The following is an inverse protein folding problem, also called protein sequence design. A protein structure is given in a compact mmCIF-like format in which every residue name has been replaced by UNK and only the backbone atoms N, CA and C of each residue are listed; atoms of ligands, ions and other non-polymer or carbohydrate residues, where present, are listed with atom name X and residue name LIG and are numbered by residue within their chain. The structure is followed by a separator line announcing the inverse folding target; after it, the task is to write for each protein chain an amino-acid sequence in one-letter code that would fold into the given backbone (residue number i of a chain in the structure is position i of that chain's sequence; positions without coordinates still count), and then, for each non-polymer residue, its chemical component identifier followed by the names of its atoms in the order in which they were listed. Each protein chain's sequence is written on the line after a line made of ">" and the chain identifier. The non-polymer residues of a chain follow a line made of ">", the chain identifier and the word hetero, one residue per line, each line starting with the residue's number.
data_IF_238114094391
#
_entry.id   IF_238114094391
#
_cell.length_a   1.000
_cell.length_b   1.000
_cell.length_c   1.000
_cell.angle_alpha   90.00
_cell.angle_beta   90.00
_cell.angle_gamma   90.00
#
_symmetry.space_group_name_H-M   'P 1'
#
loop_
_entity.id
_entity.type
_entity.pdbx_description
1 polymer ?
#
# COMPACT_ATOMS: atom_id res chain seq x y z
N UNK A 1 -17.95 -2.29 10.44
CA UNK A 1 -18.34 -0.85 9.49
C UNK A 1 -16.85 -0.40 8.53
N UNK A 2 -15.64 -0.89 8.73
CA UNK A 2 -14.34 -0.78 8.65
C UNK A 2 -13.51 -1.28 7.29
N UNK A 3 -14.12 -2.61 7.11
CA UNK A 3 -13.96 -3.56 6.01
C UNK A 3 -13.98 -2.75 4.84
N UNK A 4 -15.21 -2.39 4.49
CA UNK A 4 -16.00 -1.83 3.16
C UNK A 4 -14.99 -0.41 3.22
N UNK A 5 -14.94 0.28 3.98
CA UNK A 5 -13.85 2.04 3.71
C UNK A 5 -12.80 1.39 3.43
N UNK A 6 -11.90 -0.04 3.48
CA UNK A 6 -10.63 0.36 2.99
C UNK A 6 -10.49 -0.83 2.14
N UNK A 7 -11.62 -1.44 1.74
CA UNK A 7 -11.72 -1.44 0.50
C UNK A 7 -11.77 -0.57 -0.89
N UNK A 8 -12.41 0.40 -0.49
CA UNK A 8 -12.77 1.41 -1.20
C UNK A 8 -11.32 1.96 -1.51
N UNK A 9 -11.00 2.16 -0.27
CA UNK A 9 -9.67 3.24 -0.23
C UNK A 9 -8.44 2.46 -0.69
N UNK A 10 -8.23 1.52 -0.99
CA UNK A 10 -7.57 0.58 -1.60
C UNK A 10 -7.77 0.70 -3.09
N UNK A 11 -9.05 0.92 -3.63
CA UNK A 11 -9.34 0.53 -4.95
C UNK A 11 -9.45 2.18 -5.78
N UNK A 12 -9.45 2.97 -4.29
CA UNK A 12 -9.18 4.61 -5.15
C UNK A 12 -7.77 5.36 -4.97
N UNK A 13 -6.82 4.21 -4.66
CA UNK A 13 -5.70 4.66 -4.12
C UNK A 13 -5.75 6.05 -3.40
N UNK A 14 -6.67 5.53 -2.25
CA UNK A 14 -6.66 6.52 -1.30
C UNK A 14 -6.35 5.84 0.53
N UNK A 15 -5.49 4.67 0.04
CA UNK A 15 -5.09 3.38 0.88
C UNK A 15 -3.53 4.32 1.59
N UNK A 16 -3.41 4.08 2.85
CA UNK A 16 -2.23 4.96 3.74
C UNK A 16 -1.35 3.87 3.01
N UNK A 17 -0.43 3.87 2.11
CA UNK A 17 0.63 3.51 1.24
C UNK A 17 1.34 4.67 0.59
N UNK A 18 2.90 4.22 0.69
CA UNK A 18 4.17 5.63 -0.18
C UNK A 18 3.29 5.99 -1.13
N UNK A 19 2.91 5.70 -2.28
CA UNK A 19 1.75 6.31 -3.56
C UNK A 19 1.03 7.69 -3.02
N UNK A 20 0.23 7.15 -1.68
CA UNK A 20 -0.75 8.07 -1.24
C UNK A 20 0.38 9.21 -0.37
N UNK A 21 0.88 9.02 0.27
CA UNK A 21 1.99 9.73 1.31
C UNK A 21 2.49 10.54 0.18
N UNK A 22 3.05 10.00 -0.64
CA UNK A 22 3.85 10.98 -1.92
C UNK A 22 3.14 12.27 -2.38
N UNK A 23 1.80 12.10 -2.50
CA UNK A 23 0.78 12.86 -3.32
C UNK A 23 0.39 14.01 -1.84
N UNK A 24 -0.06 13.81 -0.51
CA UNK A 24 -0.74 14.01 0.37
C UNK A 24 -0.46 14.71 1.52
N UNK A 25 0.82 13.43 1.61
CA UNK A 25 1.79 13.91 3.05
C UNK A 25 3.49 13.63 2.98
N UNK A 26 3.78 14.30 2.43
CA UNK A 26 4.95 14.54 1.91
C UNK A 26 6.31 13.88 2.80
N UNK A 27 5.78 14.60 4.03
CA UNK A 27 6.99 14.11 5.13
C UNK A 27 6.77 12.52 6.00
N UNK A 28 6.00 11.82 5.20
CA UNK A 28 5.93 10.18 5.71
C UNK A 28 6.70 9.97 5.00
N UNK A 29 6.90 8.35 5.16
CA UNK A 29 8.23 7.58 4.45
C UNK A 29 7.47 6.33 3.39
N UNK A 30 7.88 7.15 2.29
CA UNK A 30 7.09 6.26 1.28
C UNK A 30 7.87 4.66 0.83
N UNK A 31 8.94 4.47 1.65
CA UNK A 31 9.34 3.72 1.06
C UNK A 31 8.89 2.09 1.71
N UNK A 32 8.88 1.06 0.97
CA UNK A 32 8.82 -0.47 1.77
C UNK A 32 9.99 -0.60 2.02
N UNK A 33 9.50 -1.78 3.37
CA UNK A 33 10.24 -2.06 4.13
C UNK A 33 10.79 -3.43 3.54
N UNK A 34 10.43 -3.82 2.28
CA UNK A 34 11.00 -5.12 1.39
C UNK A 34 12.21 -4.35 0.60
N UNK A 35 12.12 -2.69 0.67
CA UNK A 35 13.38 -2.17 -0.05
C UNK A 35 13.02 -1.42 -1.18
N UNK A 36 12.05 -1.60 -1.84
CA UNK A 36 11.01 -0.68 -2.65
C UNK A 36 10.93 0.63 -2.44
N UNK A 37 11.26 1.80 -3.26
CA UNK A 37 11.29 2.93 -3.01
C UNK A 37 10.24 3.63 -2.93
N UNK A 38 9.15 3.10 -3.29
CA UNK A 38 7.78 3.33 -3.27
C UNK A 38 6.86 2.20 -2.76
N UNK A 39 5.89 2.47 -1.77
CA UNK A 39 4.78 1.02 -1.77
C UNK A 39 3.56 1.97 -2.86
N UNK A 40 3.85 0.80 -3.89
CA UNK A 40 2.22 1.04 -4.67
C UNK A 40 1.53 0.32 -4.37
N UNK A 41 0.21 0.27 -4.72
CA UNK A 41 -0.77 -0.62 -4.67
C UNK A 41 -0.20 -2.00 -5.19
N UNK A 42 0.26 -2.00 -6.70
CA UNK A 42 0.39 -3.40 -7.13
C UNK A 42 1.83 -4.16 -6.70
N UNK A 43 2.63 -2.99 -6.01
CA UNK A 43 3.83 -3.63 -5.38
C UNK A 43 3.20 -4.49 -4.08
N UNK A 44 2.27 -4.04 -3.61
CA UNK A 44 1.76 -4.62 -2.39
C UNK A 44 0.79 -6.17 -2.48
N UNK A 45 0.03 -5.89 -3.54
CA UNK A 45 -0.78 -6.74 -3.60
C UNK A 45 0.06 -8.16 -4.97
N UNK A 46 0.47 -7.99 -5.20
CA UNK A 46 1.70 -8.54 -6.48
C UNK A 46 2.59 -8.75 -6.33
N UNK A 47 3.56 -7.84 -5.75
CA UNK A 47 5.06 -7.81 -6.00
C UNK A 47 5.54 -8.17 -5.00
N UNK A 48 5.62 -7.61 -3.78
CA UNK A 48 5.45 -7.01 -2.29
C UNK A 48 5.73 -8.81 -1.64
N UNK A 49 6.97 -9.14 -1.64
CA UNK A 49 7.67 -10.60 -0.77
C UNK A 49 7.25 -10.47 0.59
N UNK A 50 7.02 -9.58 1.59
CA UNK A 50 6.29 -9.60 2.68
C UNK A 50 5.05 -9.68 2.83
N UNK A 51 4.27 -9.65 1.77
CA UNK A 51 3.05 -9.62 1.98
C UNK A 51 2.75 -11.34 1.08
N UNK A 52 3.59 -11.99 0.60
CA UNK A 52 3.23 -12.76 -0.38
C UNK A 52 2.59 -14.23 0.58
N UNK A 53 2.77 -14.66 1.67
CA UNK A 53 2.13 -15.53 2.54
C UNK A 53 0.60 -15.06 2.62
N UNK A 54 0.13 -13.90 2.62
CA UNK A 54 -0.96 -12.92 3.15
C UNK A 54 -1.85 -13.37 1.73
N UNK A 55 -1.41 -13.62 0.53
CA UNK A 55 -1.71 -13.49 -1.02
C UNK A 55 -2.32 -14.93 -1.42
N UNK A 56 -1.81 -15.94 -0.86
CA UNK A 56 -1.83 -17.56 -0.79
C UNK A 56 -3.06 -17.85 0.41
N UNK A 57 -3.40 -17.37 1.37
CA UNK A 57 -4.54 -17.61 2.26
C UNK A 57 -5.72 -17.86 1.49
#
# INVERSE_FOLDING_TARGET
>A
RKTFSRLIQCRTGHAHIGSYYVKFVPDEDRRCQCGEPTQTRDHILYECPIFNDERHL
#
